data_IF_810834170573
#
_entry.id   IF_810834170573
#
_cell.length_a   1.000
_cell.length_b   1.000
_cell.length_c   1.000
_cell.angle_alpha   90.00
_cell.angle_beta   90.00
_cell.angle_gamma   90.00
#
_symmetry.space_group_name_H-M   'P 1'
#
loop_
_entity.id
_entity.type
_entity.pdbx_description
1 polymer ?
#
# COMPACT_ATOMS: atom_id res chain seq x y z
N UNK A 1 -4.01 11.45 -2.34
CA UNK A 1 -4.36 11.17 -1.36
C UNK A 1 -4.43 9.90 -1.43
N UNK A 2 -4.53 9.32 0.19
CA UNK A 2 -4.67 8.47 0.66
C UNK A 2 -5.73 7.85 1.57
N UNK A 3 -6.95 7.36 1.41
CA UNK A 3 -7.35 7.12 2.52
C UNK A 3 -7.33 5.32 3.07
N UNK A 4 -7.09 5.35 4.61
CA UNK A 4 -7.17 4.21 4.59
C UNK A 4 -8.42 3.67 5.43
N UNK A 5 -8.80 2.56 4.61
CA UNK A 5 -10.61 2.64 4.86
C UNK A 5 -10.50 0.97 5.60
N UNK A 6 -11.50 0.57 6.44
CA UNK A 6 -11.83 -0.55 7.18
C UNK A 6 -11.24 -2.06 6.40
N UNK A 7 -11.80 -1.99 5.14
CA UNK A 7 -11.69 -2.88 4.06
C UNK A 7 -10.68 -3.21 3.25
N UNK A 8 -9.99 -1.66 2.83
CA UNK A 8 -9.04 -1.20 1.60
C UNK A 8 -8.61 -0.21 1.59
N UNK A 9 -7.88 0.26 1.00
CA UNK A 9 -6.74 1.53 0.92
C UNK A 9 -7.64 2.60 -0.35
N UNK A 10 -7.84 3.13 -0.04
CA UNK A 10 -8.64 4.14 -1.57
C UNK A 10 -7.43 5.44 -1.53
N UNK A 11 -7.51 4.89 -2.94
CA UNK A 11 -6.24 6.53 -3.94
C UNK A 11 -7.20 7.29 -4.25
N UNK A 12 -7.15 8.90 -3.93
CA UNK A 12 -7.85 9.80 -4.79
C UNK A 12 -7.13 10.27 -5.46
N UNK A 13 -7.01 10.86 -6.80
CA UNK A 13 -6.25 11.08 -7.66
C UNK A 13 -6.76 12.55 -7.88
N UNK A 14 -6.18 13.86 -7.66
CA UNK A 14 -6.46 15.28 -7.42
C UNK A 14 -6.89 16.06 -8.59
N UNK A 15 -6.43 15.79 -9.79
CA UNK A 15 -6.16 16.55 -11.34
C UNK A 15 -7.91 15.49 -11.42
N UNK A 16 -7.90 14.11 -11.91
CA UNK A 16 -9.28 13.94 -12.21
C UNK A 16 -10.61 13.56 -11.08
N UNK A 17 -10.07 13.68 -9.95
CA UNK A 17 -11.03 12.99 -8.72
C UNK A 17 -11.39 11.93 -9.44
N UNK A 18 -10.86 11.01 -9.85
CA UNK A 18 -10.63 9.20 -10.12
C UNK A 18 -10.41 9.30 -8.85
N UNK A 19 -11.01 7.93 -8.19
CA UNK A 19 -11.06 7.38 -7.19
C UNK A 19 -11.05 5.65 -7.14
N UNK A 20 -9.62 5.34 -6.76
CA UNK A 20 -9.19 3.57 -6.83
C UNK A 20 -9.05 2.90 -5.62
N UNK A 21 -9.98 2.20 -5.17
CA UNK A 21 -9.87 1.39 -4.26
C UNK A 21 -9.50 -0.01 -4.13
N UNK A 22 -8.18 -0.63 -3.80
CA UNK A 22 -7.84 -1.83 -3.30
C UNK A 22 -7.69 -2.67 -2.16
N UNK A 23 -8.97 -3.54 -1.87
CA UNK A 23 -9.14 -4.78 -0.53
C UNK A 23 -8.54 -5.17 -0.12
N UNK A 24 -7.90 -4.79 1.24
CA UNK A 24 -6.96 -5.73 1.98
C UNK A 24 -7.10 -7.15 1.53
N UNK A 25 -8.19 -7.78 1.29
CA UNK A 25 -7.90 -9.07 1.32
C UNK A 25 -7.37 -9.57 -0.36
N UNK A 26 -7.24 -8.91 -0.95
CA UNK A 26 -6.80 -8.80 -2.65
C UNK A 26 -5.30 -8.81 -2.60
N UNK A 27 -4.61 -8.09 -1.53
CA UNK A 27 -3.21 -7.62 -1.37
C UNK A 27 -2.46 -8.97 -1.18
N UNK A 28 -1.71 -9.93 -1.94
CA UNK A 28 -0.67 -10.99 -1.16
C UNK A 28 0.52 -10.42 -0.97
N UNK A 29 0.92 -9.32 -1.03
CA UNK A 29 2.02 -9.18 -0.62
C UNK A 29 2.58 -7.39 -0.87
N UNK A 30 3.80 -6.72 0.32
CA UNK A 30 3.50 -5.53 -0.30
C UNK A 30 5.22 -5.23 0.52
N UNK A 31 6.07 -4.37 -0.85
CA UNK A 31 6.96 -4.36 -0.60
C UNK A 31 7.46 -2.65 -0.46
N UNK A 32 8.17 -2.55 0.64
CA UNK A 32 8.51 -1.12 0.70
C UNK A 32 9.70 -0.75 0.18
N UNK A 33 10.01 -0.02 -0.49
CA UNK A 33 11.30 0.70 -0.23
C UNK A 33 11.43 2.41 0.23
N UNK A 34 12.87 3.15 0.03
CA UNK A 34 13.00 4.48 0.62
C UNK A 34 12.11 5.17 -0.16
N UNK A 35 11.59 4.55 -0.99
CA UNK A 35 10.78 5.99 -2.37
C UNK A 35 9.30 5.68 -1.91
N UNK A 36 9.14 4.52 -2.36
CA UNK A 36 7.40 3.62 -3.00
C UNK A 36 7.50 2.48 -2.08
N UNK A 37 6.15 2.08 -1.98
CA UNK A 37 5.36 0.79 -1.05
C UNK A 37 4.64 0.40 -2.40
N UNK A 38 5.00 -1.04 -2.76
CA UNK A 38 4.39 -1.39 -3.39
C UNK A 38 3.16 -2.61 -3.00
N UNK A 39 1.72 -2.45 -3.55
CA UNK A 39 1.42 -3.51 -3.08
C UNK A 39 0.80 -4.40 -4.44
N UNK A 40 1.02 -5.88 -3.84
CA UNK A 40 0.71 -7.06 -4.74
C UNK A 40 -0.44 -7.35 -4.94
N UNK A 41 -1.38 -7.57 -5.68
CA UNK A 41 -2.59 -8.17 -5.70
C UNK A 41 -2.22 -9.55 -5.78
N UNK A 42 -3.20 -10.42 -5.56
CA UNK A 42 -3.30 -12.09 -5.82
C UNK A 42 -3.72 -12.22 -7.40
N UNK A 43 -4.41 -10.90 -7.92
CA UNK A 43 -4.32 -10.98 -9.46
C UNK A 43 -3.12 -10.95 -10.14
N UNK A 44 -1.99 -10.66 -9.31
CA UNK A 44 -0.83 -10.33 -10.29
C UNK A 44 -0.55 -9.11 -10.80
N UNK A 45 -1.85 -7.80 -10.21
CA UNK A 45 -1.26 -6.31 -10.41
C UNK A 45 -0.70 -6.42 -9.31
N UNK A 46 0.36 -4.90 -9.32
CA UNK A 46 0.71 -4.27 -8.60
C UNK A 46 0.64 -2.32 -9.21
N UNK A 47 0.25 -2.41 -7.83
CA UNK A 47 -0.02 -0.46 -7.39
C UNK A 47 0.96 -0.14 -6.57
N UNK A 48 1.62 1.43 -6.75
CA UNK A 48 2.42 1.58 -5.71
C UNK A 48 1.77 3.18 -5.41
N UNK A 49 2.55 3.46 -4.23
CA UNK A 49 2.37 4.92 -4.04
C UNK A 49 3.50 5.33 -3.52
N UNK A 50 3.85 6.93 -3.39
CA UNK A 50 5.21 7.17 -3.18
C UNK A 50 5.22 7.21 -1.75
N UNK A 51 5.97 7.08 -0.64
CA UNK A 51 5.86 6.80 0.27
C UNK A 51 6.02 8.54 0.90
N UNK A 52 6.30 9.58 0.80
CA UNK A 52 5.95 10.63 0.83
C UNK A 52 4.75 11.24 1.18
N UNK A 53 3.45 10.59 0.25
CA UNK A 53 2.44 10.89 0.55
C UNK A 53 1.29 10.10 1.58
N UNK A 54 2.35 9.00 2.58
CA UNK A 54 1.44 8.39 3.18
C UNK A 54 2.49 8.67 4.52
N UNK A 55 1.48 9.10 5.94
CA UNK A 55 2.12 9.19 6.78
C UNK A 55 3.11 8.17 7.74
N UNK A 56 3.68 8.46 8.29
CA UNK A 56 4.20 7.21 9.26
C UNK A 56 3.39 6.27 10.49
N UNK A 57 2.43 7.17 11.05
CA UNK A 57 1.47 6.32 11.62
C UNK A 57 0.26 5.71 10.94
N UNK A 58 0.16 5.93 9.89
CA UNK A 58 -0.51 5.79 9.01
C UNK A 58 0.05 4.13 8.71
N UNK A 59 1.18 4.30 8.27
CA UNK A 59 2.01 3.04 7.53
C UNK A 59 2.62 2.05 9.01
N UNK A 60 2.65 2.41 10.14
CA UNK A 60 2.72 1.83 11.39
C UNK A 60 1.21 0.76 11.51
N UNK A 61 0.49 1.60 11.19
CA UNK A 61 -1.24 0.71 11.66
C UNK A 61 -1.18 -0.14 10.30
N UNK A 62 -1.04 0.01 9.21
CA UNK A 62 -0.95 -0.57 8.46
C UNK A 62 0.07 -1.78 7.99
N UNK A 63 1.03 -1.57 8.65
CA UNK A 63 2.03 -2.80 8.70
C UNK A 63 1.73 -3.90 9.83
N UNK A 64 1.43 -3.38 11.06
CA UNK A 64 0.47 -4.11 11.99
C UNK A 64 -0.65 -4.89 11.48
N UNK A 65 -1.91 -4.33 10.95
CA UNK A 65 -2.81 -4.82 10.18
C UNK A 65 -2.53 -6.02 9.52
N UNK A 66 -1.24 -5.96 8.30
CA UNK A 66 -1.31 -6.67 7.25
C UNK A 66 -0.78 -8.06 8.24
N UNK A 67 0.46 -7.50 8.89
CA UNK A 67 0.74 -8.63 9.80
C UNK A 67 -0.23 -9.53 10.40
N UNK A 68 -1.07 -9.28 10.98
CA UNK A 68 -2.50 -9.99 11.51
C UNK A 68 -2.82 -10.74 10.65
N UNK A 69 -2.95 -10.49 9.39
CA UNK A 69 -3.85 -10.84 8.14
C UNK A 69 -2.61 -11.84 7.43
N UNK A 70 -1.47 -11.94 8.10
CA UNK A 70 -0.41 -13.24 7.34
C UNK A 70 -0.07 -12.69 5.92
N UNK A 71 -0.16 -10.92 5.90
CA UNK A 71 0.35 -10.65 4.47
C UNK A 71 1.97 -10.41 4.41
N UNK A 72 2.66 -10.50 3.77
CA UNK A 72 4.27 -10.13 3.73
C UNK A 72 4.32 -8.88 3.40
N UNK A 73 4.89 -8.41 4.59
CA UNK A 73 5.40 -7.37 4.55
C UNK A 73 7.01 -7.11 4.11
N UNK A 74 7.61 -6.84 2.90
CA UNK A 74 9.19 -6.99 2.88
C UNK A 74 9.47 -5.34 2.65
N UNK A 75 10.52 -5.18 3.32
CA UNK A 75 11.07 -4.20 3.42
C UNK A 75 12.83 -4.17 2.62
N UNK A 76 12.96 -3.44 1.47
CA UNK A 76 14.05 -3.21 0.77
C UNK A 76 14.69 -2.16 1.05
N UNK A 77 16.24 -3.14 1.12
CA UNK A 77 17.03 -1.62 1.41
C UNK A 77 17.91 -0.99 0.32
N UNK A 78 17.48 -1.73 -0.97
CA UNK A 78 17.77 -1.08 -1.97
C UNK A 78 16.56 -1.02 -2.61
N UNK A 79 17.13 0.63 -3.85
CA UNK A 79 15.73 0.54 -4.72
C UNK A 79 16.66 -0.25 -5.89
N UNK A 80 16.10 -1.35 -6.46
CA UNK A 80 16.85 -2.25 -7.35
C UNK A 80 14.98 -1.89 -7.94
N UNK A 81 14.84 -1.34 -8.73
CA UNK A 81 14.07 -1.14 -10.13
C UNK A 81 14.62 -0.61 -11.40
#
# INVERSE_FOLDING_TARGET
DLIFDNDGIISVEQSTQNKSKIMYKDIKQVKETKEIILFITKAGYATFFERKNVESNDLEKLKQFFDKQNILWEKAICNIF
#
